data_IF_846010896979
#
_entry.id   IF_846010896979
#
_cell.length_a   1.000
_cell.length_b   1.000
_cell.length_c   1.000
_cell.angle_alpha   90.00
_cell.angle_beta   90.00
_cell.angle_gamma   90.00
#
_symmetry.space_group_name_H-M   'P 1'
#
loop_
_entity.id
_entity.type
_entity.pdbx_description
1 polymer ?
#
# COMPACT_ATOMS: atom_id res chain seq x y z
N UNK A 1 3.15 -1.93 5.18
CA UNK A 1 3.04 -3.15 5.88
C UNK A 1 1.86 -4.05 6.48
N UNK A 2 0.90 -3.66 5.77
CA UNK A 2 -0.71 -4.34 5.70
C UNK A 2 -0.73 -5.56 4.50
N UNK A 3 -0.34 -4.60 3.54
CA UNK A 3 -0.19 -5.92 2.24
C UNK A 3 0.83 -6.66 2.32
N UNK A 4 1.81 -6.50 3.25
CA UNK A 4 2.79 -7.84 2.90
C UNK A 4 2.42 -8.80 3.76
N UNK A 5 1.71 -8.77 4.75
CA UNK A 5 0.81 -9.68 5.36
C UNK A 5 -0.58 -10.37 4.76
N UNK A 6 -0.76 -9.52 3.91
CA UNK A 6 -2.32 -9.98 3.37
C UNK A 6 -1.85 -10.53 2.34
N UNK A 7 -0.34 -10.66 1.42
CA UNK A 7 0.07 -11.36 0.48
C UNK A 7 0.77 -13.09 1.57
N UNK A 8 0.96 -12.75 2.88
CA UNK A 8 1.91 -14.08 2.74
C UNK A 8 0.47 -14.46 3.68
N UNK A 9 -0.95 -14.06 3.60
CA UNK A 9 -1.80 -15.03 3.81
C UNK A 9 -2.56 -16.05 2.72
N UNK A 10 -2.49 -14.67 1.62
CA UNK A 10 -2.41 -15.68 0.20
C UNK A 10 -1.38 -17.15 0.53
N UNK A 11 -0.28 -16.43 0.29
CA UNK A 11 0.39 -18.04 -0.10
C UNK A 11 0.56 -18.97 0.92
N UNK A 12 0.45 -18.43 2.48
CA UNK A 12 0.30 -19.84 3.51
C UNK A 12 -0.71 -20.40 2.72
N UNK A 13 -1.81 -19.79 2.03
CA UNK A 13 -3.34 -20.69 1.97
C UNK A 13 -2.96 -21.65 0.63
N UNK A 14 -2.04 -21.23 -0.34
CA UNK A 14 -1.94 -21.63 -1.54
C UNK A 14 -0.71 -23.06 -1.78
N UNK A 15 0.51 -22.63 -0.46
CA UNK A 15 1.20 -23.43 -0.49
C UNK A 15 1.58 -24.59 0.01
N UNK A 16 0.66 -24.73 1.70
CA UNK A 16 0.89 -25.40 2.44
C UNK A 16 -0.84 -26.47 2.66
N UNK A 17 -1.69 -25.55 2.66
CA UNK A 17 -2.80 -25.85 3.46
C UNK A 17 -3.97 -26.57 2.22
N UNK A 18 -3.70 -25.68 1.32
CA UNK A 18 -4.53 -26.70 0.05
C UNK A 18 -3.94 -27.86 -0.68
N UNK A 19 -2.86 -27.97 -0.79
CA UNK A 19 -1.69 -29.24 -1.31
C UNK A 19 -2.37 -30.15 0.10
N UNK A 20 -1.97 -30.40 1.01
CA UNK A 20 -2.19 -30.94 2.34
C UNK A 20 -3.68 -31.98 2.64
N UNK A 21 -4.92 -30.89 2.11
CA UNK A 21 -6.17 -31.40 1.81
C UNK A 21 -6.75 -31.84 0.77
N UNK A 22 -6.16 -31.58 -0.44
CA UNK A 22 -6.19 -32.31 -1.97
C UNK A 22 -5.38 -33.97 -1.87
N UNK A 23 -4.41 -33.37 -1.19
CA UNK A 23 -3.68 -35.03 -1.07
C UNK A 23 -4.82 -35.77 -0.28
N UNK A 24 -4.93 -35.53 1.09
CA UNK A 24 -5.66 -36.13 1.91
C UNK A 24 -7.22 -36.97 1.69
N UNK A 25 -7.59 -35.70 1.22
CA UNK A 25 -9.19 -35.78 0.76
C UNK A 25 -9.41 -37.32 0.09
N UNK A 26 -8.59 -37.90 -0.89
CA UNK A 26 -8.85 -39.53 -1.38
C UNK A 26 -8.76 -40.78 -0.29
N UNK A 27 -8.02 -40.28 0.27
CA UNK A 27 -7.34 -41.10 2.26
C UNK A 27 -8.77 -41.44 2.78
N UNK A 28 -9.48 -40.16 2.67
CA UNK A 28 -10.81 -40.62 3.67
C UNK A 28 -11.98 -41.87 2.80
N UNK A 29 -11.62 -41.98 1.65
CA UNK A 29 -12.57 -42.61 1.01
C UNK A 29 -12.17 -44.21 1.13
N UNK A 30 -10.56 -43.93 1.24
CA UNK A 30 -9.80 -45.54 0.87
C UNK A 30 -9.87 -46.43 2.25
N UNK A 31 -9.68 -45.14 3.41
CA UNK A 31 -9.41 -45.78 4.86
C UNK A 31 -10.92 -46.46 5.44
N UNK A 32 -12.42 -45.36 4.64
CA UNK A 32 -13.46 -46.40 4.95
C UNK A 32 -13.59 -47.49 4.59
N UNK A 33 -13.08 -47.64 3.21
CA UNK A 33 -13.28 -48.68 2.37
C UNK A 33 -12.60 -50.15 2.82
N UNK A 34 -11.56 -49.89 3.62
CA UNK A 34 -10.55 -50.27 4.04
C UNK A 34 -11.35 -50.76 5.93
N UNK A 35 -12.11 -49.76 6.30
CA UNK A 35 -12.79 -50.04 7.78
C UNK A 35 -14.01 -50.98 7.41
N UNK A 36 -14.71 -50.66 6.19
CA UNK A 36 -15.56 -51.60 6.25
C UNK A 36 -15.45 -52.89 6.05
N UNK A 37 -14.33 -53.34 5.11
CA UNK A 37 -13.36 -54.99 4.87
C UNK A 37 -13.26 -55.25 5.30
N UNK A 38 -12.24 -54.40 7.30
CA UNK A 38 -11.92 -55.81 7.99
C UNK A 38 -12.91 -55.71 8.91
N UNK A 39 -13.91 -54.35 9.32
CA UNK A 39 -14.64 -54.62 10.22
C UNK A 39 -16.59 -54.15 10.30
N UNK A 40 -16.57 -54.27 8.84
CA UNK A 40 -18.13 -54.64 8.36
C UNK A 40 -18.43 -53.19 8.74
N UNK A 41 -19.39 -53.25 9.81
CA UNK A 41 -20.67 -52.32 10.47
C UNK A 41 -19.93 -51.43 11.12
N UNK A 42 -18.51 -51.45 11.75
CA UNK A 42 -17.96 -50.57 12.28
C UNK A 42 -17.56 -48.99 11.41
N UNK A 43 -17.51 -49.91 9.89
CA UNK A 43 -17.40 -48.17 9.47
C UNK A 43 -18.67 -47.15 9.35
N UNK A 44 -19.56 -46.93 10.24
CA UNK A 44 -20.88 -46.18 10.30
C UNK A 44 -20.65 -45.26 11.16
N UNK A 45 -19.86 -45.75 11.95
CA UNK A 45 -19.09 -44.76 12.83
C UNK A 45 -18.24 -43.58 12.48
N UNK A 46 -16.96 -43.90 12.38
CA UNK A 46 -16.56 -42.52 11.59
C UNK A 46 -17.33 -42.27 10.20
N UNK A 47 -17.74 -42.58 9.49
CA UNK A 47 -18.76 -42.27 8.54
C UNK A 47 -20.11 -41.35 9.05
N UNK A 48 -20.72 -41.73 10.19
CA UNK A 48 -21.61 -40.35 10.86
C UNK A 48 -21.04 -39.33 11.54
N UNK A 49 -19.62 -39.73 11.81
CA UNK A 49 -18.67 -38.18 12.42
C UNK A 49 -18.23 -37.32 11.31
N UNK A 50 -18.44 -37.80 9.93
CA UNK A 50 -17.77 -36.70 8.68
C UNK A 50 -19.32 -35.56 8.47
N UNK A 51 -20.48 -35.85 8.00
CA UNK A 51 -21.58 -34.59 8.34
C UNK A 51 -21.72 -33.64 9.54
N UNK A 52 -21.03 -34.21 10.81
CA UNK A 52 -21.09 -33.71 11.84
C UNK A 52 -19.94 -32.04 11.81
N UNK A 53 -18.94 -32.82 11.06
CA UNK A 53 -17.62 -31.77 11.10
C UNK A 53 -17.58 -30.91 9.94
N UNK A 54 -18.18 -31.21 8.93
CA UNK A 54 -18.32 -30.69 7.52
C UNK A 54 -19.79 -29.84 7.94
N UNK A 55 -21.05 -29.44 8.73
CA UNK A 55 -21.89 -29.02 8.93
C UNK A 55 -21.31 -27.60 9.93
N UNK A 56 -20.52 -28.37 10.99
CA UNK A 56 -20.22 -27.00 12.16
C UNK A 56 -19.10 -26.42 11.41
N UNK A 57 -18.28 -26.70 10.29
CA UNK A 57 -17.30 -25.63 9.55
C UNK A 57 -18.00 -24.81 8.66
N UNK A 58 -19.36 -25.47 8.00
CA UNK A 58 -20.02 -24.47 6.96
C UNK A 58 -21.18 -23.37 7.73
N UNK A 59 -21.63 -24.14 9.23
CA UNK A 59 -21.87 -22.83 9.68
C UNK A 59 -21.33 -22.28 10.46
N UNK A 60 -20.37 -22.08 10.91
CA UNK A 60 -19.40 -21.16 11.03
C UNK A 60 -18.81 -20.32 10.36
N UNK A 61 -18.97 -20.54 8.78
CA UNK A 61 -18.44 -19.93 7.96
C UNK A 61 -18.60 -18.14 7.62
N UNK A 62 -20.24 -18.31 7.72
CA UNK A 62 -21.00 -17.06 7.49
C UNK A 62 -20.22 -15.86 8.83
N UNK A 63 -20.27 -15.89 10.15
CA UNK A 63 -20.10 -15.20 10.82
C UNK A 63 -18.44 -15.17 10.59
N UNK A 64 -17.61 -16.29 10.37
CA UNK A 64 -16.44 -16.09 10.32
C UNK A 64 -15.78 -15.00 9.48
N UNK A 65 -16.79 -15.17 8.34
CA UNK A 65 -16.40 -13.84 7.34
C UNK A 65 -16.09 -12.50 7.69
N UNK A 66 -17.95 -11.80 8.48
CA UNK A 66 -18.14 -11.04 8.86
C UNK A 66 -17.01 -10.33 10.00
N UNK A 67 -16.25 -11.47 11.11
CA UNK A 67 -15.83 -11.27 11.89
C UNK A 67 -14.22 -10.87 11.48
N UNK A 68 -14.19 -11.77 10.63
CA UNK A 68 -12.51 -11.62 10.06
C UNK A 68 -12.36 -10.10 9.37
N UNK A 69 -13.19 -9.49 8.70
CA UNK A 69 -13.54 -8.56 7.57
C UNK A 69 -13.35 -7.50 8.80
N UNK A 70 -14.38 -7.70 9.40
CA UNK A 70 -14.16 -6.93 10.98
C UNK A 70 -12.62 -6.24 11.30
N UNK A 71 -12.28 -7.63 12.03
CA UNK A 71 -11.24 -7.44 12.99
C UNK A 71 -10.10 -7.17 11.77
N UNK A 72 -10.02 -6.95 10.61
CA UNK A 72 -9.26 -6.57 9.66
C UNK A 72 -9.26 -4.92 9.57
N UNK A 73 -10.34 -4.74 9.35
CA UNK A 73 -10.49 -3.40 9.19
C UNK A 73 -10.30 -2.46 10.92
N UNK A 74 -10.66 -3.37 11.87
CA UNK A 74 -10.04 -2.30 13.05
C UNK A 74 -8.39 -2.84 13.28
N UNK A 75 -8.11 -3.23 13.07
CA UNK A 75 -6.35 -3.58 12.76
C UNK A 75 -5.87 -2.65 12.07
N UNK A 76 -6.25 -2.22 10.63
CA UNK A 76 -6.11 -1.16 9.72
C UNK A 76 -5.99 0.30 10.56
N UNK A 77 -7.44 0.28 11.53
CA UNK A 77 -7.16 1.91 12.42
C UNK A 77 -6.52 1.84 13.26
N UNK A 78 -6.25 0.53 13.92
CA UNK A 78 -5.02 0.57 14.98
C UNK A 78 -3.90 1.01 14.37
N UNK A 79 -2.74 0.46 13.27
CA UNK A 79 -1.98 0.77 12.46
C UNK A 79 -2.10 2.24 12.27
N UNK A 80 -2.97 2.89 11.55
CA UNK A 80 -3.24 3.87 11.10
C UNK A 80 -2.79 4.97 12.29
N UNK A 81 -3.07 4.80 13.39
CA UNK A 81 -2.83 5.41 14.91
C UNK A 81 -1.28 5.51 15.02
N UNK A 82 -1.22 4.46 14.84
CA UNK A 82 0.41 4.59 15.32
C UNK A 82 1.18 5.26 13.90
N UNK A 83 0.55 5.05 12.70
CA UNK A 83 1.87 5.77 11.54
C UNK A 83 1.30 7.44 11.79
N UNK A 84 0.35 7.77 12.06
CA UNK A 84 -0.29 9.71 12.31
C UNK A 84 1.22 9.65 13.40
N UNK A 85 1.02 8.91 14.39
CA UNK A 85 1.84 9.19 15.61
C UNK A 85 3.08 9.05 15.21
N UNK A 86 3.67 8.39 14.84
CA UNK A 86 5.05 8.35 14.41
C UNK A 86 5.16 9.42 13.65
N UNK A 87 4.70 9.57 12.41
CA UNK A 87 4.95 10.66 11.38
C UNK A 87 4.66 11.74 11.91
N UNK A 88 3.80 12.42 12.98
CA UNK A 88 3.67 13.61 13.75
C UNK A 88 4.47 13.27 14.94
N UNK A 89 5.32 12.59 15.31
CA UNK A 89 6.04 12.43 16.85
C UNK A 89 6.48 13.50 17.49
N UNK A 90 7.42 14.59 16.40
CA UNK A 90 7.78 16.26 17.23
C UNK A 90 6.58 17.08 17.79
N UNK A 91 5.57 16.66 16.83
CA UNK A 91 4.07 17.57 17.70
C UNK A 91 3.45 17.33 18.25
N UNK A 92 3.53 15.73 18.51
CA UNK A 92 2.85 14.80 20.07
C UNK A 92 3.60 15.22 20.93
N UNK A 93 4.89 15.44 20.88
CA UNK A 93 5.59 15.66 22.34
C UNK A 93 5.45 17.31 22.49
N UNK A 94 5.54 17.83 21.64
CA UNK A 94 5.69 19.61 21.61
C UNK A 94 4.31 19.93 22.44
N UNK A 95 2.90 19.51 21.39
CA UNK A 95 1.78 20.05 21.80
C UNK A 95 1.13 19.46 23.30
N UNK A 96 1.78 18.45 23.95
CA UNK A 96 1.47 17.01 24.49
C UNK A 96 0.26 16.06 24.31
N UNK A 97 0.20 16.37 23.24
CA UNK A 97 -0.92 14.96 22.83
C UNK A 97 -0.75 13.85 22.75
N UNK A 98 -0.04 12.99 23.69
CA UNK A 98 0.42 11.79 23.71
C UNK A 98 -0.58 11.69 24.90
N UNK A 99 -1.14 11.73 25.18
CA UNK A 99 -2.84 10.99 25.87
C UNK A 99 -3.71 11.06 24.74
N UNK A 100 -3.65 11.86 24.15
CA UNK A 100 -5.12 11.67 22.76
C UNK A 100 -4.92 10.81 22.27
N UNK A 101 -3.69 10.68 21.83
CA UNK A 101 -3.49 9.24 20.28
C UNK A 101 -3.47 7.94 21.28
N UNK A 102 -2.34 8.02 22.69
CA UNK A 102 -2.69 6.79 23.48
C UNK A 102 -4.45 6.26 23.72
N UNK A 103 -5.35 7.32 23.89
CA UNK A 103 -6.29 6.63 24.40
C UNK A 103 -7.13 6.35 22.80
N UNK A 104 -6.74 6.96 21.51
CA UNK A 104 -7.40 6.59 20.43
C UNK A 104 -6.84 5.33 19.85
N UNK A 105 -5.65 5.05 20.22
CA UNK A 105 -4.84 3.50 20.13
C UNK A 105 -4.92 2.39 21.02
N UNK A 106 -5.91 2.69 22.06
CA UNK A 106 -6.10 1.92 23.07
C UNK A 106 -7.73 1.67 23.14
N UNK A 107 -7.88 3.03 22.43
CA UNK A 107 -9.96 2.41 21.83
C UNK A 107 -10.02 1.62 20.41
N UNK A 108 -9.15 1.71 19.83
CA UNK A 108 -8.95 1.26 18.34
C UNK A 108 -8.20 -0.66 19.09
N UNK A 109 -7.47 -0.49 19.91
CA UNK A 109 -7.05 -1.96 20.51
C UNK A 109 -8.08 -3.39 21.09
N UNK A 110 -8.90 -2.01 21.65
CA UNK A 110 -9.97 -2.89 22.75
C UNK A 110 -10.96 -3.10 21.32
N UNK A 111 -11.29 -2.36 20.38
CA UNK A 111 -12.56 -2.98 19.42
C UNK A 111 -11.82 -4.16 18.79
N UNK A 112 -10.25 -4.22 18.39
CA UNK A 112 -9.94 -5.07 17.73
C UNK A 112 -9.66 -7.13 18.19
N UNK A 113 -9.24 -6.46 19.58
CA UNK A 113 -9.40 -7.07 20.63
C UNK A 113 -10.97 -8.01 20.81
N UNK A 114 -11.57 -7.50 20.96
CA UNK A 114 -13.13 -7.71 20.85
C UNK A 114 -13.41 -8.38 19.34
N UNK A 115 -13.14 -8.07 18.58
CA UNK A 115 -13.78 -8.37 17.23
C UNK A 115 -12.51 -9.75 17.18
N UNK A 116 -11.30 -9.46 17.56
CA UNK A 116 -10.56 -11.03 16.98
C UNK A 116 -10.62 -12.06 17.95
N UNK A 117 -11.14 -11.51 19.21
CA UNK A 117 -11.21 -12.64 20.62
C UNK A 117 -12.87 -13.50 19.78
N UNK A 118 -13.71 -12.53 19.30
CA UNK A 118 -15.26 -13.33 18.92
C UNK A 118 -14.97 -13.96 17.66
N UNK A 119 -13.99 -14.01 16.64
CA UNK A 119 -13.32 -14.23 15.59
C UNK A 119 -12.86 -15.78 16.05
N UNK A 120 -11.77 -15.54 17.03
CA UNK A 120 -11.18 -16.84 17.60
C UNK A 120 -11.89 -17.69 18.24
N UNK A 121 -13.25 -17.51 18.69
CA UNK A 121 -14.09 -18.12 19.67
C UNK A 121 -14.92 -19.04 18.53
N UNK A 122 -15.53 -18.31 17.08
CA UNK A 122 -16.31 -18.61 16.04
C UNK A 122 -15.27 -20.19 15.69
N UNK A 123 -14.16 -19.97 15.55
CA UNK A 123 -13.51 -20.37 14.97
C UNK A 123 -12.47 -21.69 16.14
N UNK A 124 -13.32 -21.60 16.75
CA UNK A 124 -11.84 -22.81 17.99
C UNK A 124 -13.87 -23.61 18.27
N UNK A 125 -14.97 -23.35 17.88
CA UNK A 125 -16.38 -24.07 18.03
C UNK A 125 -16.03 -25.04 16.62
N UNK A 126 -15.57 -24.79 15.36
CA UNK A 126 -15.55 -25.84 14.30
C UNK A 126 -14.19 -26.55 14.70
N UNK A 127 -13.08 -26.50 15.30
CA UNK A 127 -11.89 -26.97 15.15
C UNK A 127 -12.30 -27.84 17.46
N UNK A 128 -12.87 -27.59 17.87
CA UNK A 128 -13.92 -28.66 18.99
C UNK A 128 -14.16 -29.34 18.43
N UNK A 129 -15.49 -29.17 17.97
CA UNK A 129 -16.25 -30.35 17.23
C UNK A 129 -15.83 -30.83 16.69
N UNK A 130 -14.69 -30.89 15.61
CA UNK A 130 -13.84 -32.10 14.91
C UNK A 130 -13.33 -32.68 15.81
N UNK A 131 -11.95 -32.68 16.63
CA UNK A 131 -11.39 -33.10 17.72
C UNK A 131 -12.29 -34.08 18.49
N UNK A 132 -13.37 -33.52 19.40
CA UNK A 132 -14.65 -34.14 20.53
C UNK A 132 -14.75 -35.03 19.01
N UNK A 133 -15.85 -35.03 17.92
CA UNK A 133 -16.06 -35.53 17.20
C UNK A 133 -15.27 -36.84 16.20
N UNK A 134 -13.57 -36.66 16.16
CA UNK A 134 -12.67 -37.80 16.41
C UNK A 134 -12.47 -38.71 17.41
N UNK A 135 -13.02 -38.12 18.76
CA UNK A 135 -12.38 -38.86 19.96
C UNK A 135 -13.57 -39.52 20.36
N UNK A 136 -14.83 -39.05 19.62
CA UNK A 136 -16.03 -40.20 20.35
C UNK A 136 -16.32 -40.78 19.14
N UNK A 137 -15.59 -40.94 17.82
CA UNK A 137 -15.39 -41.77 16.24
C UNK A 137 -14.65 -42.68 16.96
N UNK A 138 -13.52 -42.49 17.46
CA UNK A 138 -12.27 -43.85 17.89
C UNK A 138 -13.19 -44.39 18.81
N UNK A 139 -13.73 -43.66 20.27
CA UNK A 139 -14.09 -44.56 21.41
C UNK A 139 -15.53 -45.53 21.18
N UNK A 140 -16.33 -44.83 20.08
CA UNK A 140 -17.43 -45.70 19.74
C UNK A 140 -16.82 -46.90 18.71
N UNK A 141 -15.87 -46.52 17.72
CA UNK A 141 -15.26 -47.77 16.96
C UNK A 141 -14.64 -48.69 17.91
N UNK A 142 -14.00 -48.46 19.16
CA UNK A 142 -13.46 -49.48 20.29
C UNK A 142 -14.63 -49.75 20.91
N UNK A 143 -15.86 -49.35 21.50
CA UNK A 143 -16.63 -50.04 22.13
C UNK A 143 -18.03 -50.53 21.31
N UNK A 144 -17.79 -50.23 20.16
CA UNK A 144 -19.25 -50.71 19.21
C UNK A 144 -17.79 -52.56 18.44
N UNK A 145 -16.67 -52.61 18.62
CA UNK A 145 -15.82 -53.24 18.36
C UNK A 145 -15.75 -54.91 19.47
N UNK A 146 -15.86 -54.07 20.21
CA UNK A 146 -15.59 -55.37 22.02
C UNK A 146 -17.06 -56.34 21.30
N UNK A 147 -17.92 -55.48 21.47
CA UNK A 147 -19.24 -56.40 21.16
C UNK A 147 -19.24 -56.90 19.70
N UNK A 148 -18.69 -56.90 18.89
CA UNK A 148 -18.60 -57.35 17.83
C UNK A 148 -17.19 -58.45 17.92
N UNK A 149 -16.97 -58.39 18.58
CA UNK A 149 -15.71 -59.20 19.29
C UNK A 149 -16.51 -60.71 20.26
N UNK A 150 -17.38 -59.85 20.93
CA UNK A 150 -17.98 -61.16 21.49
C UNK A 150 -19.02 -61.60 20.72
N UNK A 151 -19.88 -61.13 19.89
CA UNK A 151 -20.38 -62.16 18.71
C UNK A 151 -19.52 -62.81 17.93
N UNK A 152 -18.34 -63.25 18.09
CA UNK A 152 -17.45 -63.41 17.00
C UNK A 152 -17.42 -63.30 15.43
N UNK A 153 -18.01 -61.63 15.42
CA UNK A 153 -17.59 -61.22 13.76
C UNK A 153 -16.39 -60.68 13.54
N UNK A 154 -15.68 -59.97 14.73
CA UNK A 154 -14.67 -59.37 14.16
C UNK A 154 -13.07 -60.20 15.23
N UNK A 155 -11.63 -59.65 14.88
CA UNK A 155 -10.85 -60.57 15.35
C UNK A 155 -10.04 -59.00 16.00
N UNK A 156 -9.45 -59.33 17.27
CA UNK A 156 -8.81 -58.12 17.90
C UNK A 156 -7.78 -57.52 17.40
N UNK A 157 -7.48 -57.84 16.44
CA UNK A 157 -6.40 -57.38 15.35
C UNK A 157 -7.09 -56.68 14.32
N UNK A 158 -7.93 -56.64 14.19
CA UNK A 158 -9.02 -55.96 12.81
C UNK A 158 -9.60 -54.82 13.86
N UNK A 159 -10.08 -55.12 15.08
CA UNK A 159 -10.82 -53.82 16.16
C UNK A 159 -9.48 -52.82 15.89
N UNK A 160 -7.90 -53.03 16.62
CA UNK A 160 -6.81 -52.62 16.60
C UNK A 160 -6.57 -51.35 15.42
N UNK A 161 -6.59 -52.33 13.90
CA UNK A 161 -6.74 -51.32 12.41
C UNK A 161 -8.17 -50.86 12.27
N UNK A 162 -9.10 -51.10 12.88
CA UNK A 162 -10.47 -49.86 12.49
C UNK A 162 -10.29 -49.04 13.13
N UNK A 163 -9.33 -48.92 14.75
CA UNK A 163 -9.57 -48.06 15.81
C UNK A 163 -8.54 -47.07 15.28
N UNK A 164 -7.36 -47.32 14.61
CA UNK A 164 -6.32 -46.57 13.93
C UNK A 164 -7.27 -45.59 12.49
N UNK A 165 -7.39 -46.71 11.89
CA UNK A 165 -8.45 -45.90 10.59
C UNK A 165 -9.39 -45.14 10.75
N UNK A 166 -10.37 -44.99 11.66
CA UNK A 166 -11.31 -44.09 12.32
C UNK A 166 -10.66 -42.90 12.55
N UNK A 167 -9.48 -42.90 13.39
CA UNK A 167 -8.77 -41.17 13.41
C UNK A 167 -7.94 -41.08 12.30
N UNK A 168 -7.64 -41.84 10.94
CA UNK A 168 -7.21 -41.71 10.25
C UNK A 168 -8.30 -41.39 8.77
N UNK A 169 -9.55 -41.29 8.55
CA UNK A 169 -10.43 -41.09 8.19
C UNK A 169 -11.63 -39.39 8.48
N UNK A 170 -11.45 -39.74 9.68
CA UNK A 170 -11.97 -37.89 10.54
C UNK A 170 -10.40 -36.61 10.10
N UNK A 171 -9.53 -37.27 10.52
CA UNK A 171 -8.51 -36.33 10.30
C UNK A 171 -8.65 -35.43 9.49
N UNK A 172 -8.47 -35.51 8.01
CA UNK A 172 -8.82 -34.57 6.63
C UNK A 172 -9.79 -33.47 6.76
N UNK A 173 -10.99 -34.26 7.38
CA UNK A 173 -12.37 -33.27 7.54
C UNK A 173 -12.14 -32.07 8.58
N UNK A 174 -11.23 -32.42 9.76
CA UNK A 174 -11.04 -31.16 10.48
C UNK A 174 -10.00 -30.49 9.84
N UNK A 175 -8.68 -30.82 8.75
CA UNK A 175 -8.14 -30.26 8.03
C UNK A 175 -8.85 -29.07 7.34
N UNK A 176 -10.11 -30.12 6.04
CA UNK A 176 -10.82 -28.83 5.56
C UNK A 176 -11.74 -27.58 6.42
N UNK A 177 -12.23 -28.21 7.58
CA UNK A 177 -12.67 -27.23 8.28
C UNK A 177 -12.08 -25.73 8.90
N UNK A 178 -10.83 -26.46 9.19
CA UNK A 178 -9.84 -25.19 9.45
C UNK A 178 -9.83 -24.75 7.81
N UNK A 179 -9.64 -24.95 6.77
CA UNK A 179 -8.96 -24.12 5.51
C UNK A 179 -10.41 -23.36 5.26
N UNK A 180 -11.86 -24.13 5.74
CA UNK A 180 -12.60 -22.83 5.06
C UNK A 180 -12.85 -21.44 6.12
N UNK A 181 -11.99 -21.68 7.04
CA UNK A 181 -12.11 -20.89 7.98
C UNK A 181 -11.26 -19.94 7.26
N UNK A 182 -9.72 -20.38 6.74
CA UNK A 182 -8.39 -20.06 6.27
C UNK A 182 -9.14 -19.02 5.09
N UNK A 183 -9.42 -19.98 4.24
CA UNK A 183 -10.38 -19.51 2.83
C UNK A 183 -11.36 -17.93 3.09
N UNK A 184 -11.54 -17.46 4.37
CA UNK A 184 -12.52 -16.42 4.57
C UNK A 184 -11.42 -15.43 4.69
N UNK A 185 -10.36 -15.54 5.20
CA UNK A 185 -9.24 -14.11 5.24
C UNK A 185 -8.76 -14.29 4.52
N UNK A 186 -8.29 -15.16 3.56
CA UNK A 186 -7.82 -15.14 2.01
C UNK A 186 -8.63 -14.61 1.31
N UNK A 187 -9.97 -14.86 1.18
CA UNK A 187 -10.86 -13.98 0.49
C UNK A 187 -10.91 -12.68 0.41
N UNK A 188 -10.75 -12.04 2.11
CA UNK A 188 -10.64 -10.59 2.16
C UNK A 188 -9.36 -10.21 1.80
N UNK A 189 -8.68 -10.58 2.12
CA UNK A 189 -7.03 -10.17 1.49
C UNK A 189 -6.91 -10.13 0.02
N UNK A 190 -7.59 -10.98 -1.05
CA UNK A 190 -7.95 -11.29 -1.84
C UNK A 190 -8.89 -9.95 -2.61
N UNK A 191 -9.52 -9.22 -1.77
CA UNK A 191 -10.48 -8.25 -2.39
C UNK A 191 -9.74 -7.37 -2.09
N UNK A 192 -9.12 -6.74 -1.25
CA UNK A 192 -7.96 -5.91 -1.10
C UNK A 192 -7.13 -5.39 -1.68
N UNK A 193 -6.40 -6.79 -2.51
CA UNK A 193 -5.48 -6.54 -3.06
C UNK A 193 -5.85 -6.44 -5.06
N UNK A 194 -6.94 -7.09 -4.90
CA UNK A 194 -7.59 -7.13 -6.57
C UNK A 194 -8.20 -5.67 -6.57
N UNK A 195 -8.55 -5.16 -5.10
CA UNK A 195 -9.33 -3.95 -5.30
C UNK A 195 -8.34 -2.47 -6.33
N UNK A 196 -7.14 -3.13 -5.35
CA UNK A 196 -5.51 -1.95 -5.24
C UNK A 196 -5.22 -2.21 -6.86
N UNK A 197 -5.15 -3.79 -7.22
CA UNK A 197 -4.47 -3.84 -8.95
C UNK A 197 -5.73 -3.51 -9.77
N UNK A 198 -7.21 -3.33 -9.24
CA UNK A 198 -8.07 -2.74 -10.34
C UNK A 198 -8.08 -1.42 -10.37
N UNK A 199 -7.45 -0.74 -9.42
CA UNK A 199 -7.23 1.01 -9.51
C UNK A 199 -6.73 1.39 -10.74
N UNK A 200 -7.58 2.34 -11.51
CA UNK A 200 -7.09 2.75 -12.50
C UNK A 200 -5.42 3.36 -12.89
N UNK A 201 -4.35 2.94 -13.89
CA UNK A 201 -3.60 3.45 -13.89
C UNK A 201 -3.73 5.08 -14.63
N UNK A 202 -2.62 5.64 -14.11
CA UNK A 202 -2.21 7.12 -14.69
C UNK A 202 -1.82 7.30 -16.21
N UNK A 203 -1.45 6.20 -16.51
CA UNK A 203 -1.40 5.95 -18.04
C UNK A 203 -2.13 5.97 -18.74
N UNK A 204 -2.48 7.00 -20.35
CA UNK A 204 -3.29 6.84 -20.92
C UNK A 204 -3.55 6.29 -21.21
N UNK A 205 -5.45 5.80 -22.12
CA UNK A 205 -5.62 4.75 -22.98
C UNK A 205 -5.11 4.76 -24.11
N UNK A 206 -4.42 3.60 -24.68
CA UNK A 206 -3.71 4.06 -26.22
C UNK A 206 -2.01 4.06 -26.21
N UNK A 207 -1.16 4.52 -27.24
CA UNK A 207 -0.16 4.74 -27.53
C UNK A 207 0.21 6.29 -26.91
N UNK A 208 0.43 6.71 -25.92
CA UNK A 208 0.94 7.68 -24.67
C UNK A 208 2.11 8.52 -25.97
N UNK A 209 2.03 9.58 -25.81
CA UNK A 209 2.97 10.21 -26.74
C UNK A 209 4.45 10.46 -25.74
N UNK A 210 5.33 10.62 -26.15
CA UNK A 210 6.67 10.50 -25.25
C UNK A 210 7.66 11.80 -26.19
N UNK A 211 7.02 13.03 -25.91
CA UNK A 211 7.83 13.62 -25.68
C UNK A 211 9.48 13.58 -25.45
N UNK A 212 10.32 14.32 -26.87
CA UNK A 212 12.07 14.54 -26.33
C UNK A 212 12.31 15.51 -25.70
N UNK A 213 11.34 16.84 -26.48
CA UNK A 213 11.77 17.90 -25.83
C UNK A 213 10.45 18.78 -26.01
N UNK A 214 10.24 20.24 -24.65
CA UNK A 214 8.98 20.94 -25.29
C UNK A 214 9.53 22.33 -25.23
N UNK A 215 8.77 23.14 -26.67
CA UNK A 215 9.11 24.73 -26.56
C UNK A 215 9.00 25.58 -25.27
N UNK A 216 7.47 24.84 -24.44
CA UNK A 216 7.67 25.38 -23.49
C UNK A 216 6.00 26.42 -23.11
N UNK A 217 5.26 26.39 -24.15
CA UNK A 217 3.74 26.82 -24.28
C UNK A 217 2.99 26.03 -23.14
N UNK A 218 2.30 27.34 -22.27
CA UNK A 218 1.22 26.19 -21.56
C UNK A 218 0.10 27.15 -21.49
N UNK A 219 -1.06 26.16 -21.73
CA UNK A 219 -2.27 26.62 -21.90
C UNK A 219 -3.33 25.94 -20.42
N UNK A 220 -4.06 26.77 -20.03
CA UNK A 220 -5.38 26.28 -19.36
C UNK A 220 -6.39 26.94 -20.03
N UNK A 221 -7.21 26.01 -20.34
CA UNK A 221 -8.47 26.82 -21.27
C UNK A 221 -9.64 26.34 -20.42
N UNK A 222 -10.68 27.28 -20.07
CA UNK A 222 -11.92 27.09 -19.11
C UNK A 222 -11.64 26.09 -17.97
N UNK A 223 -10.73 26.23 -17.15
CA UNK A 223 -9.88 24.46 -16.40
C UNK A 223 -10.98 24.82 -15.03
N UNK A 224 -12.11 23.71 -14.95
CA UNK A 224 -12.55 23.72 -13.80
C UNK A 224 -12.06 22.18 -13.25
N UNK A 225 -11.69 22.65 -11.41
CA UNK A 225 -11.07 21.85 -10.89
C UNK A 225 -11.86 21.98 -9.19
N UNK A 226 -11.90 20.58 -8.50
CA UNK A 226 -12.32 20.24 -7.37
C UNK A 226 -11.95 18.96 -6.64
N UNK A 227 -11.15 19.12 -5.85
CA UNK A 227 -10.42 18.21 -4.69
C UNK A 227 -11.18 17.27 -4.43
N UNK A 228 -11.27 15.95 -4.81
CA UNK A 228 -11.98 14.62 -4.23
C UNK A 228 -12.11 14.64 -2.89
N UNK A 229 -13.58 14.65 -2.52
CA UNK A 229 -14.11 14.99 -1.72
C UNK A 229 -14.14 16.80 -1.24
N UNK A 230 -13.77 17.17 -1.82
CA UNK A 230 -14.34 18.74 -1.46
C UNK A 230 -15.86 19.53 -2.27
N UNK A 231 -16.29 20.32 -1.26
CA UNK A 231 -17.47 21.07 -0.98
C UNK A 231 -17.50 21.54 -2.59
N UNK A 232 -16.46 22.58 -2.63
CA UNK A 232 -16.74 23.73 -3.23
C UNK A 232 -15.50 23.68 -4.61
N UNK A 233 -15.72 23.82 -5.37
CA UNK A 233 -14.32 24.01 -6.83
C UNK A 233 -13.10 24.63 -6.42
N UNK A 234 -11.84 24.31 -6.24
CA UNK A 234 -11.19 25.10 -6.24
C UNK A 234 -10.46 26.24 -7.25
N UNK A 235 -10.87 25.65 -8.52
CA UNK A 235 -10.73 26.92 -9.69
C UNK A 235 -12.17 26.70 -10.33
N UNK A 236 -12.54 27.74 -11.08
CA UNK A 236 -13.72 27.63 -11.53
C UNK A 236 -13.96 28.27 -13.32
N UNK A 237 -13.49 27.86 -14.14
CA UNK A 237 -13.15 28.50 -15.40
C UNK A 237 -11.91 29.15 -16.06
N UNK A 238 -10.90 28.36 -15.44
CA UNK A 238 -9.96 29.19 -15.64
C UNK A 238 -9.06 29.51 -16.96
N UNK A 239 -8.69 30.40 -17.62
CA UNK A 239 -8.35 30.62 -18.93
C UNK A 239 -6.86 31.68 -18.42
N UNK A 240 -6.05 30.33 -18.79
CA UNK A 240 -4.51 30.96 -18.61
C UNK A 240 -3.54 30.67 -19.95
N UNK A 241 -2.78 31.70 -20.51
CA UNK A 241 -1.57 30.85 -21.63
C UNK A 241 -0.24 31.72 -20.72
N UNK A 242 -0.10 31.05 -21.15
CA UNK A 242 2.21 31.18 -21.10
C UNK A 242 3.13 31.04 -21.94
N UNK A 243 3.13 31.84 -22.80
CA UNK A 243 4.25 31.64 -23.99
C UNK A 243 5.20 30.98 -23.59
N UNK A 244 6.19 30.17 -25.02
CA UNK A 244 7.24 29.80 -24.56
C UNK A 244 8.55 30.78 -24.22
N UNK A 245 9.08 30.19 -23.38
CA UNK A 245 10.32 31.59 -22.78
C UNK A 245 9.42 32.07 -21.60
N UNK A 246 8.53 32.80 -21.36
CA UNK A 246 8.11 33.69 -20.59
C UNK A 246 8.35 33.41 -19.22
N UNK A 247 8.19 34.21 -18.09
CA UNK A 247 8.77 34.08 -17.50
C UNK A 247 7.13 34.99 -16.35
N UNK A 248 5.97 33.95 -15.25
CA UNK A 248 5.19 34.15 -15.18
C UNK A 248 5.32 34.37 -13.49
N UNK A 249 4.95 34.70 -12.74
CA UNK A 249 4.34 35.01 -11.19
C UNK A 249 3.21 34.70 -10.99
N UNK A 250 2.50 33.80 -10.32
CA UNK A 250 1.52 33.47 -9.85
C UNK A 250 1.08 34.04 -8.28
N UNK A 251 0.78 35.20 -8.31
CA UNK A 251 0.21 36.04 -7.30
C UNK A 251 -1.33 35.71 -6.16
N UNK A 252 -0.98 36.08 -5.06
CA UNK A 252 -2.85 35.97 -4.65
C UNK A 252 -2.78 35.49 -3.12
N UNK A 253 -3.75 35.34 -2.12
CA UNK A 253 -4.01 35.23 -0.61
C UNK A 253 -4.03 33.98 -0.96
N UNK A 254 -3.73 33.71 -0.04
CA UNK A 254 -3.44 31.70 0.76
C UNK A 254 -5.21 31.48 -0.17
N UNK A 255 -5.13 30.14 -0.01
CA UNK A 255 -6.01 29.40 -0.75
C UNK A 255 -6.80 29.79 -2.13
N UNK A 256 -6.14 30.56 -2.99
CA UNK A 256 -6.71 31.28 -4.15
C UNK A 256 -6.56 30.32 -5.01
N UNK A 257 -5.86 28.93 -5.17
CA UNK A 257 -5.66 27.86 -6.12
C UNK A 257 -4.69 27.89 -6.95
N UNK A 258 -3.36 28.47 -6.21
CA UNK A 258 -1.96 28.97 -6.87
C UNK A 258 -1.07 27.58 -7.28
N UNK A 259 -1.27 26.87 -6.08
CA UNK A 259 -0.48 25.71 -5.89
C UNK A 259 -1.41 24.39 -6.67
N UNK A 260 -2.69 24.65 -7.17
CA UNK A 260 -3.45 23.96 -7.48
C UNK A 260 -3.17 24.02 -9.02
N UNK A 261 -3.03 25.26 -9.72
CA UNK A 261 -2.29 25.19 -11.07
C UNK A 261 -1.37 25.05 -11.41
N UNK A 262 -0.32 24.79 -10.06
CA UNK A 262 0.76 23.87 -10.58
C UNK A 262 0.81 22.73 -10.84
N UNK A 263 0.02 22.29 -9.75
CA UNK A 263 -0.19 20.34 -9.78
C UNK A 263 -0.98 20.36 -10.96
N UNK A 264 -1.85 20.96 -12.16
CA UNK A 264 -2.58 20.60 -12.96
C UNK A 264 -1.40 20.87 -14.29
N UNK A 265 -0.64 21.84 -13.85
CA UNK A 265 0.77 21.99 -15.16
C UNK A 265 1.59 20.31 -15.29
N UNK A 266 1.84 19.83 -13.72
CA UNK A 266 2.31 19.26 -13.54
C UNK A 266 1.78 17.43 -13.97
N UNK A 267 0.13 17.43 -14.48
CA UNK A 267 -0.26 15.92 -14.73
C UNK A 267 -0.26 15.47 -13.31
N UNK A 268 -0.50 15.87 -11.82
CA UNK A 268 -0.71 15.55 -10.77
C UNK A 268 -2.00 15.14 -10.79
N UNK A 269 -3.21 16.04 -11.06
CA UNK A 269 -4.04 15.95 -11.02
C UNK A 269 -4.56 16.18 -12.41
N UNK A 270 -6.24 15.15 -12.97
CA UNK A 270 -6.88 15.85 -14.57
C UNK A 270 -7.31 16.83 -13.78
N UNK A 271 -7.87 18.20 -14.76
CA UNK A 271 -9.15 19.02 -14.60
C UNK A 271 -10.41 18.08 -14.80
N UNK A 272 -11.35 18.62 -13.94
CA UNK A 272 -12.53 18.22 -13.90
C UNK A 272 -13.35 18.43 -15.24
N UNK A 273 -13.17 19.74 -15.74
CA UNK A 273 -13.77 20.11 -16.98
C UNK A 273 -12.59 21.04 -17.76
N UNK A 274 -12.83 21.45 -19.00
CA UNK A 274 -11.54 22.23 -19.49
C UNK A 274 -10.44 21.43 -19.88
N UNK A 275 -9.32 22.11 -20.56
CA UNK A 275 -8.10 21.50 -21.24
C UNK A 275 -6.80 22.54 -20.31
N UNK A 276 -5.80 20.95 -19.79
CA UNK A 276 -4.37 21.37 -19.72
C UNK A 276 -3.54 21.54 -20.98
N UNK A 277 -2.88 22.38 -21.52
CA UNK A 277 -2.34 21.80 -22.69
C UNK A 277 -0.68 22.41 -22.41
N UNK A 278 0.13 21.41 -22.83
CA UNK A 278 1.80 22.21 -23.32
C UNK A 278 1.86 21.68 -24.76
N UNK A 279 2.24 22.85 -25.51
CA UNK A 279 3.28 23.05 -26.82
C UNK A 279 1.64 22.69 -27.85
N UNK A 280 0.52 23.46 -27.15
CA UNK A 280 -0.95 22.89 -27.72
C UNK A 280 -1.45 21.23 -27.85
N UNK A 281 -0.77 20.39 -27.08
CA UNK A 281 -1.21 19.05 -26.77
C UNK A 281 -1.48 19.04 -25.62
N UNK A 282 -2.99 18.63 -25.40
CA UNK A 282 -3.54 17.58 -23.87
C UNK A 282 -2.94 17.07 -23.07
N UNK A 283 -2.36 17.59 -21.73
CA UNK A 283 -1.07 16.82 -20.64
C UNK A 283 -1.88 15.39 -20.68
N UNK A 284 -2.86 15.46 -20.81
CA UNK A 284 -3.90 14.01 -20.75
C UNK A 284 -3.39 12.56 -21.81
N UNK A 285 -2.85 13.02 -22.92
CA UNK A 285 -1.84 12.24 -24.14
C UNK A 285 -0.47 12.17 -23.98
N UNK A 286 -0.09 12.95 -22.74
CA UNK A 286 1.57 12.32 -22.67
C UNK A 286 1.42 11.18 -22.06
N UNK A 287 2.74 10.53 -22.07
CA UNK A 287 3.41 9.65 -21.10
C UNK A 287 3.82 10.52 -19.70
N UNK A 288 2.70 9.98 -18.79
CA UNK A 288 2.84 11.15 -17.55
C UNK A 288 5.07 11.30 -16.88
N UNK A 289 5.67 10.00 -17.03
CA UNK A 289 6.83 9.71 -16.71
C UNK A 289 7.81 10.51 -17.47
N UNK A 290 7.36 10.47 -19.00
CA UNK A 290 8.28 11.25 -20.22
C UNK A 290 7.89 12.70 -19.45
N UNK A 291 6.72 12.71 -19.94
CA UNK A 291 6.39 14.25 -19.40
C UNK A 291 7.00 15.25 -18.20
N UNK A 292 6.95 14.79 -16.89
CA UNK A 292 7.50 15.17 -15.76
C UNK A 292 8.96 15.44 -15.54
N UNK A 293 9.33 14.09 -16.37
CA UNK A 293 10.38 14.22 -16.55
C UNK A 293 11.71 15.23 -17.48
N UNK A 294 10.60 16.51 -18.16
CA UNK A 294 11.03 17.01 -18.78
C UNK A 294 10.74 18.15 -18.40
N UNK A 295 10.16 18.45 -17.60
CA UNK A 295 9.63 19.54 -16.54
C UNK A 295 10.23 19.43 -14.71
N UNK A 296 11.37 20.83 -14.74
CA UNK A 296 11.83 21.00 -13.87
C UNK A 296 10.87 21.78 -12.56
N UNK A 297 11.05 20.89 -11.02
CA UNK A 297 9.70 21.34 -10.13
C UNK A 297 10.06 21.26 -9.34
N UNK A 298 9.88 22.44 -8.26
CA UNK A 298 9.97 22.73 -7.02
C UNK A 298 8.68 22.86 -6.10
N UNK A 299 8.19 21.80 -5.20
CA UNK A 299 7.13 22.04 -4.33
C UNK A 299 7.62 22.83 -3.32
N UNK A 300 6.11 23.51 -2.26
CA UNK A 300 6.51 24.04 -1.31
C UNK A 300 7.16 23.42 0.26
N UNK A 301 6.81 22.10 -0.16
CA UNK A 301 7.53 21.09 0.80
C UNK A 301 8.00 20.03 0.45
N UNK A 302 9.66 20.14 0.16
CA UNK A 302 10.77 19.15 -0.34
C UNK A 302 10.33 18.32 0.09
N UNK A 303 10.32 17.17 -0.18
CA UNK A 303 10.86 15.56 0.25
C UNK A 303 11.79 15.31 -0.24
N UNK A 304 12.13 14.72 0.55
CA UNK A 304 14.32 13.44 -0.02
C UNK A 304 14.06 12.46 0.11
N UNK A 305 14.53 11.66 -0.44
CA UNK A 305 14.17 10.41 -0.73
C UNK A 305 15.48 9.37 0.30
N UNK A 306 15.35 8.46 0.80
CA UNK A 306 16.13 7.71 1.56
C UNK A 306 17.70 7.52 0.45
N UNK A 307 18.66 7.60 0.87
CA UNK A 307 19.55 7.19 -0.27
C UNK A 307 20.52 8.45 0.28
N UNK A 308 21.41 8.67 -0.95
CA UNK A 308 23.16 9.57 -0.77
C UNK A 308 22.05 11.07 -1.37
N UNK A 309 22.79 11.86 -1.01
CA UNK A 309 22.26 13.51 -1.58
C UNK A 309 22.31 13.35 -3.09
N UNK A 310 23.61 12.85 -4.06
CA UNK A 310 23.48 12.77 -5.07
C UNK A 310 22.36 11.74 -5.87
N UNK A 311 22.10 10.59 -4.98
CA UNK A 311 21.10 10.14 -5.66
C UNK A 311 19.54 10.75 -5.93
N UNK A 312 19.78 12.11 -4.85
CA UNK A 312 18.41 12.86 -4.90
C UNK A 312 17.96 13.89 -6.22
N UNK A 313 19.61 13.95 -6.24
CA UNK A 313 19.45 15.30 -7.38
C UNK A 313 19.58 14.74 -8.47
N UNK A 314 20.24 13.27 -8.76
CA UNK A 314 20.08 12.54 -10.27
C UNK A 314 19.37 11.75 -10.86
N UNK A 315 18.70 11.30 -9.50
CA UNK A 315 17.19 10.35 -9.63
C UNK A 315 17.44 9.55 -10.59
N UNK A 316 18.58 8.78 -10.58
CA UNK A 316 19.07 7.65 -11.59
C UNK A 316 18.50 8.46 -13.06
N UNK A 317 18.67 9.60 -13.22
CA UNK A 317 18.18 10.08 -15.18
C UNK A 317 20.04 9.65 -15.77
N UNK A 318 19.58 8.64 -16.69
CA UNK A 318 21.09 8.27 -17.26
C UNK A 318 21.66 9.90 -18.18
N UNK A 319 20.84 10.47 -18.35
CA UNK A 319 21.50 12.18 -19.06
C UNK A 319 21.52 13.13 -17.97
N UNK A 320 22.11 13.14 -16.77
CA UNK A 320 22.54 13.75 -15.25
C UNK A 320 23.55 13.14 -15.08
N UNK A 321 24.91 13.46 -16.10
CA UNK A 321 26.21 12.87 -15.01
C UNK A 321 26.82 13.75 -14.25
N UNK A 322 27.77 13.60 -13.55
CA UNK A 322 28.47 13.95 -12.63
C UNK A 322 28.42 15.76 -12.43
N UNK A 323 29.25 16.32 -14.19
CA UNK A 323 29.37 17.07 -14.30
C UNK A 323 28.12 18.03 -14.67
N UNK A 324 26.99 18.13 -14.80
CA UNK A 324 25.91 18.51 -14.45
C UNK A 324 25.24 18.61 -13.09
N UNK A 325 25.16 17.52 -12.38
CA UNK A 325 24.88 17.39 -10.81
C UNK A 325 25.69 19.01 -9.99
N UNK A 326 27.00 19.05 -10.62
CA UNK A 326 27.84 19.82 -9.35
C UNK A 326 27.40 21.22 -10.11
N UNK A 327 27.39 21.39 -11.53
CA UNK A 327 26.42 22.39 -11.89
C UNK A 327 25.46 22.86 -11.18
N UNK A 328 24.00 22.09 -11.28
CA UNK A 328 23.03 22.25 -10.37
C UNK A 328 23.08 22.48 -8.86
N UNK A 329 23.88 21.50 -8.42
CA UNK A 329 24.27 21.96 -7.03
C UNK A 329 25.14 23.29 -6.13
N UNK A 330 25.75 23.85 -7.57
CA UNK A 330 26.16 25.31 -7.49
C UNK A 330 25.38 26.26 -7.47
N UNK A 331 24.49 26.58 -8.48
CA UNK A 331 23.54 26.83 -9.27
C UNK A 331 22.37 27.12 -7.76
N UNK A 332 21.81 25.94 -7.36
CA UNK A 332 21.08 25.49 -6.10
C UNK A 332 21.50 26.25 -4.82
N UNK A 333 23.26 26.04 -4.50
CA UNK A 333 23.21 26.49 -3.39
C UNK A 333 23.66 25.04 -2.37
N UNK A 334 23.82 24.35 -2.88
CA UNK A 334 23.87 22.73 -2.49
C UNK A 334 25.23 22.74 -2.11
N UNK A 335 26.13 23.28 -3.21
CA UNK A 335 27.44 22.35 -3.09
C UNK A 335 28.38 23.16 -2.49
N UNK A 336 27.89 24.67 -1.52
CA UNK A 336 28.43 25.59 -0.59
C UNK A 336 28.23 24.91 1.13
N UNK A 337 26.92 23.66 1.05
CA UNK A 337 26.99 23.13 2.56
C UNK A 337 27.76 21.95 2.42
N UNK A 338 27.32 21.22 1.06
CA UNK A 338 27.76 19.65 0.52
C UNK A 338 29.37 19.72 1.18
N UNK A 339 30.59 20.61 0.45
CA UNK A 339 31.57 20.72 0.81
C UNK A 339 32.20 21.24 1.88
N UNK A 340 31.22 21.38 3.26
CA UNK A 340 31.52 21.03 4.55
C UNK A 340 31.19 19.91 5.47
N UNK A 341 30.94 18.85 4.83
CA UNK A 341 30.44 17.99 5.21
C UNK A 341 31.49 17.32 5.09
N UNK A 342 32.06 16.00 6.05
CA UNK A 342 32.56 15.15 5.92
C UNK A 342 32.55 14.08 4.43
N UNK A 343 31.22 13.78 4.52
CA UNK A 343 30.51 12.82 3.18
C UNK A 343 30.06 13.37 1.74
N UNK A 344 30.30 14.72 1.40
CA UNK A 344 30.21 15.54 0.95
C UNK A 344 28.46 15.03 -0.29
N UNK A 345 28.29 14.76 -1.13
CA UNK A 345 27.30 14.21 -1.87
C UNK A 345 26.92 12.74 -1.56
N UNK A 346 27.59 11.55 -0.96
CA UNK A 346 27.51 11.13 -0.87
C UNK A 346 26.83 10.45 0.88
N UNK A 347 26.84 11.67 1.29
CA UNK A 347 25.83 11.77 2.80
C UNK A 347 24.11 10.72 2.35
N UNK A 348 24.19 9.86 3.41
CA UNK A 348 23.02 9.16 3.30
C UNK A 348 22.19 9.58 3.88
N UNK A 349 20.80 10.10 3.13
CA UNK A 349 19.59 10.37 4.32
C UNK A 349 18.73 9.53 4.72
N UNK A 350 18.40 9.38 5.92
CA UNK A 350 17.12 8.45 5.93
C UNK A 350 15.63 9.55 6.23
N UNK A 351 14.09 8.75 6.87
CA UNK A 351 13.39 9.31 7.00
C UNK A 351 12.94 11.24 6.72
N UNK A 352 13.08 10.94 4.59
CA UNK A 352 12.89 12.21 4.40
C UNK A 352 13.83 13.47 4.53
N UNK A 353 14.58 12.98 4.70
CA UNK A 353 16.23 13.73 4.80
C UNK A 353 16.38 14.81 6.34
N UNK A 354 15.93 13.94 7.37
CA UNK A 354 15.93 14.34 8.65
C UNK A 354 17.52 14.71 9.42
N UNK A 355 17.79 15.68 10.04
CA UNK A 355 19.03 15.75 10.21
C UNK A 355 19.62 17.63 9.19
N UNK A 356 18.68 17.45 7.96
CA UNK A 356 19.12 18.99 7.54
C UNK A 356 18.15 19.97 7.76
N UNK A 357 18.86 20.91 7.58
CA UNK A 357 17.47 22.26 7.42
C UNK A 357 16.52 22.71 6.32
N UNK A 358 15.48 23.39 6.91
CA UNK A 358 14.96 23.38 5.63
C UNK A 358 15.13 23.73 4.19
N UNK A 359 16.04 25.15 4.49
CA UNK A 359 16.73 25.69 2.98
C UNK A 359 17.81 24.68 2.93
N UNK A 360 18.68 23.82 3.60
CA UNK A 360 19.28 23.17 2.73
C UNK A 360 18.40 21.60 2.04
N UNK A 361 16.90 20.99 2.30
CA UNK A 361 16.30 20.53 1.93
C UNK A 361 15.73 21.02 0.66
N UNK A 362 15.68 22.08 0.98
CA UNK A 362 14.94 23.29 -0.64
C UNK A 362 16.36 23.32 -1.28
N UNK A 363 17.19 23.59 -0.91
CA UNK A 363 18.06 23.89 -2.42
C UNK A 363 18.97 22.58 -2.46
N UNK A 364 18.62 21.33 -2.22
CA UNK A 364 18.96 19.85 -2.79
C UNK A 364 17.36 20.16 -3.84
N UNK A 365 16.17 20.24 -3.23
CA UNK A 365 15.17 20.18 -4.12
C UNK A 365 15.09 20.97 -5.46
N UNK A 366 15.97 21.92 -5.02
CA UNK A 366 16.11 22.99 -6.63
C UNK A 366 17.54 22.60 -7.39
N UNK A 367 18.30 21.53 -6.31
CA UNK A 367 19.46 21.17 -7.61
C UNK A 367 18.03 19.80 -8.66
N UNK A 368 17.66 19.03 -7.93
CA UNK A 368 16.91 18.14 -8.62
C UNK A 368 16.31 18.79 -9.66
N UNK A 369 15.32 19.61 -9.34
CA UNK A 369 14.97 20.61 -10.25
C UNK A 369 15.17 20.91 -11.65
N UNK A 370 16.57 21.95 -11.58
CA UNK A 370 17.12 22.24 -12.17
C UNK A 370 18.10 21.25 -13.33
N UNK A 371 18.54 20.11 -12.66
CA UNK A 371 18.54 18.59 -13.33
C UNK A 371 18.20 18.44 -14.64
N UNK A 372 19.11 18.34 -15.58
CA UNK A 372 18.41 17.86 -17.04
C UNK A 372 18.10 18.84 -17.91
N UNK A 373 18.07 19.90 -17.81
CA UNK A 373 17.64 21.42 -18.41
C UNK A 373 16.32 21.87 -19.03
N UNK A 374 15.36 21.46 -18.26
CA UNK A 374 14.46 21.69 -18.24
C UNK A 374 13.67 22.92 -19.53
N UNK A 375 12.89 22.87 -20.08
CA UNK A 375 12.57 24.23 -20.92
C UNK A 375 11.24 24.87 -19.73
N UNK A 376 10.62 23.84 -18.94
CA UNK A 376 9.45 24.20 -18.46
C UNK A 376 9.96 24.13 -16.66
N UNK A 377 9.91 25.18 -16.49
CA UNK A 377 10.13 25.34 -14.47
C UNK A 377 9.03 25.47 -13.84
N UNK A 378 8.30 24.57 -13.03
CA UNK A 378 7.13 25.02 -11.88
C UNK A 378 7.72 25.03 -10.53
N UNK A 379 7.55 26.17 -9.75
CA UNK A 379 8.23 26.65 -8.77
C UNK A 379 6.96 27.01 -7.77
N UNK A 380 6.80 26.41 -6.84
CA UNK A 380 6.10 26.55 -5.76
C UNK A 380 6.48 27.06 -4.33
N UNK A 381 6.80 28.39 -4.39
CA UNK A 381 7.25 28.93 -3.03
C UNK A 381 9.03 28.33 -2.58
N UNK A 382 9.62 28.09 -3.65
CA UNK A 382 10.64 27.72 -3.61
C UNK A 382 11.75 28.13 -2.20
N UNK A 383 11.72 29.13 -2.35
CA UNK A 383 12.24 30.12 -1.23
C UNK A 383 11.66 30.44 0.44
N UNK A 384 10.64 29.45 0.41
CA UNK A 384 9.75 29.74 1.79
C UNK A 384 10.87 29.71 2.83
N UNK A 385 12.18 28.86 2.95
CA UNK A 385 12.58 28.33 4.13
C UNK A 385 13.98 28.94 4.17
N UNK A 386 14.09 29.65 3.10
CA UNK A 386 16.02 30.44 3.09
C UNK A 386 15.28 31.61 3.57
N UNK A 387 16.50 32.31 4.17
CA UNK A 387 17.03 33.93 4.66
C UNK A 387 17.11 34.67 3.49
N UNK A 388 17.08 35.72 3.34
CA UNK A 388 16.93 37.24 2.29
C UNK A 388 18.09 37.20 1.33
N UNK A 389 19.26 36.85 2.03
CA UNK A 389 20.40 36.56 1.73
C UNK A 389 20.78 35.46 0.85
N UNK A 390 20.54 34.43 1.47
CA UNK A 390 20.43 32.89 0.54
C UNK A 390 19.79 33.20 -0.62
N UNK A 391 18.36 33.59 -0.44
CA UNK A 391 17.22 33.90 -1.70
C UNK A 391 18.07 34.76 -2.60
N UNK A 392 18.57 36.07 -2.30
CA UNK A 392 19.30 36.98 -3.30
C UNK A 392 20.19 36.09 -3.83
N UNK A 393 21.15 35.38 -3.40
CA UNK A 393 22.19 34.96 -4.02
C UNK A 393 21.74 33.80 -4.63
N UNK A 394 20.68 33.08 -4.73
CA UNK A 394 20.23 31.82 -5.45
C UNK A 394 19.43 32.75 -6.66
N UNK A 395 18.51 33.87 -6.55
CA UNK A 395 18.19 34.29 -7.46
C UNK A 395 18.99 35.17 -8.83
N UNK A 396 19.90 35.54 -7.94
CA UNK A 396 21.22 36.13 -8.80
C UNK A 396 22.08 34.81 -9.65
N UNK A 397 22.15 33.44 -9.52
CA UNK A 397 22.60 32.47 -10.02
C UNK A 397 21.55 31.65 -11.05
N UNK A 398 20.37 31.84 -10.61
CA UNK A 398 19.32 31.04 -11.37
C UNK A 398 18.88 32.63 -13.19
N UNK A 399 19.04 33.84 -12.29
CA UNK A 399 18.61 34.71 -13.66
C UNK A 399 19.51 34.29 -15.00
N UNK A 400 20.66 33.74 -15.25
CA UNK A 400 21.12 33.35 -16.36
C UNK A 400 20.24 31.85 -16.89
N UNK A 401 20.48 31.61 -15.87
CA UNK A 401 19.65 30.10 -16.29
C UNK A 401 18.04 29.62 -16.56
N UNK A 402 17.80 31.15 -16.22
CA UNK A 402 16.01 31.12 -16.18
C UNK A 402 15.59 31.99 -17.81
N UNK A 403 17.10 31.93 -18.66
CA UNK A 403 16.92 32.81 -19.97
C UNK A 403 16.38 31.90 -21.35
N UNK A 404 15.43 31.78 -21.76
CA UNK A 404 14.31 31.46 -22.89
C UNK A 404 14.06 30.53 -22.23
N UNK A 405 13.99 30.09 -21.11
CA UNK A 405 13.03 28.93 -20.41
C UNK A 405 11.54 29.50 -19.77
N UNK A 406 10.91 28.67 -20.17
CA UNK A 406 9.11 29.13 -19.25
C UNK A 406 9.24 29.18 -17.77
N UNK A 407 9.33 29.92 -16.95
CA UNK A 407 9.08 29.77 -15.40
C UNK A 407 7.79 29.92 -14.86
N UNK A 408 7.19 29.23 -14.32
CA UNK A 408 6.35 30.02 -13.43
C UNK A 408 6.52 29.65 -12.00
N UNK A 409 6.52 30.72 -11.37
CA UNK A 409 6.67 31.23 -10.02
C UNK A 409 5.42 30.95 -9.34
N UNK A 410 5.05 30.58 -8.26
CA UNK A 410 4.14 30.70 -7.53
C UNK A 410 4.74 31.42 -5.79
N UNK A 411 4.36 32.29 -5.89
CA UNK A 411 5.33 33.67 -4.55
C UNK A 411 4.40 34.57 -3.93
N UNK A 412 4.23 34.26 -2.38
CA UNK A 412 3.58 35.40 -1.67
C UNK A 412 4.52 37.01 -1.17
N UNK A 413 6.05 36.97 -1.98
CA UNK A 413 6.88 37.40 -1.72
C UNK A 413 7.25 38.17 -3.23
#
# INVERSE_FOLDING_TARGET
>A
TGMMRELETLRDFFASATMTALVDVPFIVVTLVFIALLGGALVWVPLAANPIILGAGLLTRPALDRLSARSMSEALTKQSVLVETVGALEMVKTSGAGRLLGQRWKKANEQHSDSSTRQRLVSTIATTVSVSANTLAYAGTVVAGVFLIADHKLTTGALVACSILSGRAVQPLATIAALLTRLSATRTAYRQINAMMETDSEEPAGTALKPTRFDGRIELRGVEFRYPGAAEKTLDGLDLAIPAGQRVALLGKVGSGKSTIARLILGLYPPGEGLVMIDGTDIRQYDPHAMRGLIGTALQEPVLLSGTVRENIVLDRGHVDETEMLRVAELSGTHGFMGRLANGYDLRLADRGEGLSGGQRQSISLARALAGKPQILVFDEPTSSMDQGTEAQLMQRLEAELKGRTFVLITHR
#
